data_IF_133433934492
#
_entry.id   IF_133433934492
#
_cell.length_a   1.000
_cell.length_b   1.000
_cell.length_c   1.000
_cell.angle_alpha   90.00
_cell.angle_beta   90.00
_cell.angle_gamma   90.00
#
_symmetry.space_group_name_H-M   'P 1'
#
loop_
_entity.id
_entity.type
_entity.pdbx_description
1 polymer ?
#
# COMPACT_ATOMS: atom_id res chain seq x y z
N UNK A 1 -15.14 -0.88 8.52
CA UNK A 1 -13.57 -0.36 8.63
C UNK A 1 -12.24 -0.68 8.84
N UNK A 2 -10.63 -0.79 8.02
CA UNK A 2 -9.63 -1.44 8.48
C UNK A 2 -8.93 -0.42 9.37
N UNK A 3 -8.19 -0.49 10.34
CA UNK A 3 -7.90 0.60 11.55
C UNK A 3 -7.34 1.63 11.39
N UNK A 4 -7.12 1.66 9.59
CA UNK A 4 -6.70 3.13 9.23
C UNK A 4 -7.89 3.77 8.58
N UNK A 5 -9.04 3.94 8.83
CA UNK A 5 -10.12 4.72 8.29
C UNK A 5 -10.43 3.95 6.60
N UNK A 6 -9.66 3.62 5.99
CA UNK A 6 -9.92 3.34 4.29
C UNK A 6 -10.61 2.12 4.03
N UNK A 7 -11.73 2.16 3.24
CA UNK A 7 -12.17 0.98 2.78
C UNK A 7 -11.03 -0.03 2.40
N UNK A 8 -11.74 -1.47 2.50
CA UNK A 8 -10.79 -2.49 2.12
C UNK A 8 -10.35 -2.60 0.70
N UNK A 9 -9.23 -3.14 0.64
CA UNK A 9 -8.47 -2.77 -0.47
C UNK A 9 -9.22 -3.44 -2.14
N UNK A 10 -9.61 -4.62 -1.16
CA UNK A 10 -10.57 -4.86 -2.72
C UNK A 10 -11.71 -3.81 -3.45
N UNK A 11 -12.60 -3.16 -2.84
CA UNK A 11 -12.94 -1.86 -2.67
C UNK A 11 -12.24 -1.09 -3.57
N UNK A 12 -11.14 -0.18 -2.68
CA UNK A 12 -10.19 0.69 -3.17
C UNK A 12 -9.83 0.23 -5.10
N UNK A 13 -9.52 -1.15 -5.11
CA UNK A 13 -8.98 -1.65 -6.42
C UNK A 13 -10.55 -1.86 -7.66
N UNK A 14 -11.94 -2.29 -7.02
CA UNK A 14 -12.97 -2.07 -7.23
C UNK A 14 -13.04 -0.63 -8.30
N UNK A 15 -13.10 0.54 -6.95
CA UNK A 15 -13.64 1.56 -7.88
C UNK A 15 -12.66 1.97 -8.73
N UNK A 16 -11.21 2.16 -8.52
CA UNK A 16 -9.97 2.54 -9.19
C UNK A 16 -9.91 2.05 -10.57
N UNK A 17 -11.09 0.64 -10.89
CA UNK A 17 -11.27 -0.07 -12.29
C UNK A 17 -9.36 -0.91 -12.34
N UNK A 18 -8.88 -0.76 -11.24
CA UNK A 18 -7.27 -1.72 -11.12
C UNK A 18 -7.53 -2.56 -11.33
N UNK A 19 -6.21 -3.25 -12.13
CA UNK A 19 -6.29 -4.51 -12.69
C UNK A 19 -4.95 -5.05 -12.96
N UNK A 20 -3.87 -6.04 -12.27
CA UNK A 20 -2.85 -6.75 -12.06
C UNK A 20 -2.40 -6.83 -13.84
N UNK A 21 -1.18 -6.21 -14.01
CA UNK A 21 -0.66 -6.19 -15.84
C UNK A 21 0.64 -7.51 -15.30
N UNK A 22 0.33 -8.42 -15.84
CA UNK A 22 1.27 -8.99 -15.96
C UNK A 22 2.93 -9.11 -16.74
N UNK A 23 2.79 -7.82 -17.58
CA UNK A 23 3.52 -6.96 -18.55
C UNK A 23 4.17 -6.35 -17.25
N UNK A 24 3.60 -5.76 -16.10
CA UNK A 24 4.37 -4.73 -15.15
C UNK A 24 5.10 -5.69 -14.06
N UNK A 25 4.68 -7.18 -14.48
CA UNK A 25 4.83 -7.69 -12.97
C UNK A 25 4.08 -7.70 -11.90
N UNK A 26 2.83 -7.11 -11.89
CA UNK A 26 1.54 -6.80 -10.56
C UNK A 26 1.36 -8.08 -10.47
N UNK A 27 1.19 -8.03 -8.75
CA UNK A 27 0.38 -9.54 -8.15
C UNK A 27 0.26 -8.49 -6.62
N UNK A 28 -1.13 -8.09 -6.81
CA UNK A 28 -1.60 -7.78 -5.67
C UNK A 28 -2.02 -8.09 -4.43
N UNK A 29 -1.26 -7.43 -3.12
CA UNK A 29 -1.51 -8.64 -1.84
C UNK A 29 -2.61 -7.68 -1.48
N UNK A 30 -3.85 -9.04 -1.63
CA UNK A 30 -5.20 -8.50 -0.55
C UNK A 30 -5.30 -8.99 0.90
N UNK A 31 -4.76 -9.83 1.20
CA UNK A 31 -4.42 -10.33 2.42
C UNK A 31 -3.93 -9.20 3.70
N UNK A 32 -4.31 -8.25 4.15
CA UNK A 32 -3.85 -7.27 4.79
C UNK A 32 -3.06 -7.96 6.64
N UNK A 33 -3.47 -9.58 6.91
CA UNK A 33 -1.99 -9.77 7.70
C UNK A 33 -1.48 -10.42 7.12
N UNK A 34 -0.54 -10.88 6.12
CA UNK A 34 0.04 -10.68 5.11
C UNK A 34 1.19 -10.05 4.78
N UNK A 35 0.39 -8.69 4.84
CA UNK A 35 1.16 -6.80 4.62
C UNK A 35 1.48 -6.68 5.80
N UNK A 36 0.78 -6.78 6.72
CA UNK A 36 0.97 -6.46 8.23
C UNK A 36 2.39 -7.06 8.88
N UNK A 37 2.30 -8.69 8.31
CA UNK A 37 3.66 -9.37 8.76
C UNK A 37 5.25 -8.96 8.00
N UNK A 38 4.92 -8.80 6.89
CA UNK A 38 6.32 -7.89 5.79
C UNK A 38 6.72 -6.71 6.48
N UNK A 39 5.25 -6.26 7.02
CA UNK A 39 5.90 -4.78 7.58
C UNK A 39 6.36 -4.61 9.06
N UNK A 40 6.14 -5.46 9.92
CA UNK A 40 6.78 -5.77 11.29
C UNK A 40 8.34 -7.02 10.62
N UNK A 41 8.37 -7.46 9.76
CA UNK A 41 9.62 -7.77 9.25
C UNK A 41 10.89 -7.17 9.12
N UNK A 42 10.02 -5.77 8.49
CA UNK A 42 11.15 -4.80 8.26
C UNK A 42 11.78 -3.72 9.30
N UNK A 43 11.39 -4.56 11.01
CA UNK A 43 12.05 -3.46 12.35
C UNK A 43 11.28 -2.37 12.62
N UNK A 44 12.76 -1.74 13.27
CA UNK A 44 11.52 -0.59 13.56
C UNK A 44 11.72 0.61 12.08
N UNK A 45 10.40 1.00 12.19
CA UNK A 45 10.02 2.17 11.07
C UNK A 45 9.70 3.27 11.70
N UNK A 46 9.91 3.82 12.78
CA UNK A 46 9.79 4.58 13.08
C UNK A 46 10.89 6.23 13.07
N UNK A 47 12.21 5.19 13.19
CA UNK A 47 13.17 5.80 12.61
C UNK A 47 13.40 6.08 10.90
N UNK A 48 13.52 7.43 10.42
CA UNK A 48 13.73 7.64 9.42
C UNK A 48 12.64 7.15 7.97
N UNK A 49 12.81 6.96 6.93
CA UNK A 49 12.09 7.02 5.79
C UNK A 49 11.75 5.83 4.94
N UNK A 50 10.78 5.31 5.11
CA UNK A 50 10.54 3.80 4.44
C UNK A 50 10.17 4.23 2.66
N UNK A 51 11.37 3.17 2.21
CA UNK A 51 11.02 3.77 0.70
C UNK A 51 10.37 2.45 -0.10
N UNK A 52 9.04 2.55 -0.17
CA UNK A 52 8.00 1.46 -1.28
C UNK A 52 8.19 1.60 -2.31
N UNK A 53 8.85 0.55 -3.64
CA UNK A 53 8.80 0.09 -4.58
C UNK A 53 7.67 -0.54 -5.26
N UNK A 54 7.25 -0.34 -6.05
CA UNK A 54 5.70 -0.70 -6.58
C UNK A 54 4.74 -0.89 -5.63
N UNK A 55 4.06 -0.24 -4.96
CA UNK A 55 3.18 -0.30 -4.01
C UNK A 55 1.97 -0.39 -4.30
N UNK A 56 1.42 -0.58 -5.73
CA UNK A 56 0.69 -0.97 -6.49
C UNK A 56 -0.66 -0.28 -5.74
N UNK A 57 -2.20 -0.30 -5.42
CA UNK A 57 -3.13 -0.31 -5.00
C UNK A 57 -3.04 0.04 -3.48
N UNK A 58 -1.76 0.13 -2.67
CA UNK A 58 -1.57 0.76 -1.27
C UNK A 58 -1.91 -0.82 -0.50
N UNK A 59 -1.70 -2.11 -0.86
CA UNK A 59 -1.30 -2.81 0.21
C UNK A 59 -0.58 -2.67 1.47
N UNK A 60 0.82 -2.95 0.77
CA UNK A 60 1.73 -2.83 2.05
C UNK A 60 1.63 -1.27 2.60
N UNK A 61 1.75 -0.09 1.58
CA UNK A 61 1.88 1.34 1.79
C UNK A 61 1.18 1.81 3.23
N UNK A 62 -0.04 0.57 3.62
CA UNK A 62 -1.02 0.76 4.78
C UNK A 62 -0.26 0.39 5.71
N UNK A 63 -0.02 -1.34 5.21
CA UNK A 63 0.98 -1.44 6.73
C UNK A 63 1.93 -0.95 7.36
N UNK A 64 2.79 -0.46 6.30
CA UNK A 64 3.79 0.16 6.49
C UNK A 64 3.29 1.42 8.15
N UNK A 65 2.48 2.33 7.45
CA UNK A 65 1.72 3.10 8.35
C UNK A 65 1.55 3.12 9.96
N UNK A 66 0.34 1.78 9.26
CA UNK A 66 0.05 1.30 10.47
C UNK A 66 0.99 0.20 11.43
N UNK A 67 2.69 0.48 11.27
CA UNK A 67 3.57 -0.83 12.23
C UNK A 67 4.52 0.74 12.36
N UNK A 68 4.06 2.03 12.39
CA UNK A 68 4.22 3.17 12.40
C UNK A 68 5.56 3.81 11.98
N UNK A 69 5.76 3.56 10.57
CA UNK A 69 6.29 4.42 9.50
C UNK A 69 5.58 5.90 9.45
N UNK A 70 7.05 6.83 10.03
CA UNK A 70 6.57 8.32 10.09
C UNK A 70 6.33 8.85 8.91
N UNK A 71 6.99 8.55 7.33
CA UNK A 71 7.16 8.68 6.88
C UNK A 71 7.63 7.50 5.45
N UNK A 72 6.63 7.85 4.39
CA UNK A 72 6.69 6.39 3.46
C UNK A 72 6.50 7.17 1.72
N UNK A 73 7.76 7.11 1.17
CA UNK A 73 8.12 7.36 -0.24
C UNK A 73 7.78 6.35 -1.04
N UNK A 74 6.67 6.20 -1.75
CA UNK A 74 6.19 5.22 -2.40
C UNK A 74 6.27 5.61 -4.35
N UNK A 75 7.04 4.55 -4.95
CA UNK A 75 7.08 4.70 -6.39
C UNK A 75 6.77 4.02 -6.97
N UNK A 76 5.83 4.27 -7.62
CA UNK A 76 4.74 3.31 -8.68
C UNK A 76 5.02 3.97 -10.21
N UNK A 77 5.28 2.95 -10.91
CA UNK A 77 5.38 2.85 -12.45
C UNK A 77 3.86 2.58 -13.27
N UNK A 78 2.88 2.46 -12.62
CA UNK A 78 1.70 2.63 -13.07
C UNK A 78 0.79 3.26 -12.39
N UNK A 79 0.87 4.71 -13.19
CA UNK A 79 0.37 5.70 -13.48
C UNK A 79 -1.15 5.29 -12.63
N UNK A 80 -2.06 4.31 -12.97
CA UNK A 80 -3.66 4.23 -13.04
C UNK A 80 -3.65 3.98 -11.13
N UNK A 81 -2.82 3.42 -10.77
CA UNK A 81 -2.56 3.15 -8.94
C UNK A 81 -2.53 4.51 -8.24
N UNK A 82 -1.75 5.57 -8.69
CA UNK A 82 -1.45 7.14 -8.11
C UNK A 82 -3.13 7.32 -6.84
N UNK A 83 -4.18 7.08 -7.95
CA UNK A 83 -5.57 7.84 -7.30
C UNK A 83 -5.69 6.94 -6.17
N UNK A 84 -5.25 5.73 -6.13
CA UNK A 84 -5.58 4.93 -4.53
C UNK A 84 -4.58 5.21 -3.71
N UNK A 85 -3.48 5.48 -4.17
CA UNK A 85 -2.55 5.38 -3.58
C UNK A 85 -2.50 7.39 -2.61
N UNK A 86 -3.40 8.01 -3.35
CA UNK A 86 -3.39 9.09 -2.98
C UNK A 86 -4.59 9.47 -1.91
N UNK A 87 -5.46 8.48 -1.85
CA UNK A 87 -6.43 8.27 -0.76
C UNK A 87 -6.03 7.35 0.59
N UNK A 88 -4.77 6.77 0.19
CA UNK A 88 -3.66 6.40 1.50
C UNK A 88 -3.08 7.61 2.43
N UNK A 89 -2.73 8.85 1.37
CA UNK A 89 -1.63 9.94 2.03
C UNK A 89 -2.46 10.51 2.11
N UNK A 90 -3.78 11.17 1.75
CA UNK A 90 -5.04 11.72 2.79
C UNK A 90 -5.43 11.12 4.09
N UNK A 91 -5.31 9.84 4.33
CA UNK A 91 -6.04 9.17 5.15
C UNK A 91 -4.59 9.55 6.80
#
# INVERSE_FOLDING_TARGET
MADDGLPPLRAVIARHGLRARKALGQNFLLDLNLTRRIARAAGDLAAGTVYEVGPGPGGLTRALLAQGASHVVAIERDARCLAALADVAAA
#
